data_IF_830976791924
#
_entry.id   IF_830976791924
#
_cell.length_a   1.000
_cell.length_b   1.000
_cell.length_c   1.000
_cell.angle_alpha   90.00
_cell.angle_beta   90.00
_cell.angle_gamma   90.00
#
_symmetry.space_group_name_H-M   'P 1'
#
loop_
_entity.id
_entity.type
_entity.pdbx_description
1 polymer ?
#
# COMPACT_ATOMS: atom_id res chain seq x y z
N UNK A 1 13.45 8.99 -25.22
CA UNK A 1 14.45 8.32 -24.33
C UNK A 1 13.61 8.01 -22.89
N UNK A 2 13.40 6.65 -22.34
CA UNK A 2 12.78 6.55 -21.26
C UNK A 2 13.28 8.11 -20.46
N UNK A 3 12.54 8.55 -19.43
CA UNK A 3 11.96 9.19 -18.53
C UNK A 3 11.91 8.51 -17.27
N UNK A 4 11.16 7.17 -17.29
CA UNK A 4 10.97 6.36 -16.09
C UNK A 4 10.85 4.58 -16.55
N UNK A 5 11.70 3.96 -15.24
CA UNK A 5 11.26 2.80 -15.35
C UNK A 5 10.70 2.24 -14.58
N UNK A 6 9.76 1.26 -15.13
CA UNK A 6 8.86 0.41 -14.12
C UNK A 6 9.45 -0.90 -13.58
N UNK A 7 9.69 -0.96 -12.87
CA UNK A 7 10.13 -2.58 -12.18
C UNK A 7 8.64 -3.70 -12.21
N UNK A 8 9.19 -4.26 -12.98
CA UNK A 8 8.60 -5.88 -13.29
C UNK A 8 8.58 -6.16 -11.74
N UNK A 9 7.40 -7.34 -11.42
CA UNK A 9 7.07 -7.87 -10.37
C UNK A 9 6.57 -9.18 -10.66
N UNK A 10 7.04 -10.38 -10.99
CA UNK A 10 5.93 -11.15 -11.73
C UNK A 10 4.72 -11.91 -10.54
N UNK A 11 5.15 -11.35 -9.44
CA UNK A 11 4.49 -11.68 -8.25
C UNK A 11 2.74 -10.99 -8.15
N UNK A 12 2.95 -9.71 -8.97
CA UNK A 12 2.00 -8.85 -8.58
C UNK A 12 1.50 -7.85 -9.68
N UNK A 13 2.62 -8.26 -10.52
CA UNK A 13 2.67 -7.19 -11.89
C UNK A 13 3.12 -8.45 -13.27
N UNK A 14 2.52 -8.58 -14.42
CA UNK A 14 2.19 -9.15 -15.28
C UNK A 14 3.09 -8.34 -16.63
N UNK A 15 3.02 -8.78 -17.95
CA UNK A 15 3.66 -8.12 -18.72
C UNK A 15 2.12 -6.89 -19.57
N UNK A 16 0.92 -7.25 -19.29
CA UNK A 16 -0.16 -6.23 -19.73
C UNK A 16 -0.23 -5.70 -18.51
N UNK A 17 -0.11 -5.83 -17.25
CA UNK A 17 -0.22 -4.54 -16.15
C UNK A 17 1.10 -3.67 -16.51
N UNK A 18 1.97 -3.95 -16.73
CA UNK A 18 3.42 -2.75 -17.10
C UNK A 18 2.57 -1.99 -17.85
N UNK A 19 2.23 -2.77 -19.56
CA UNK A 19 2.01 -2.68 -20.79
C UNK A 19 1.17 -1.15 -20.54
N UNK A 20 -0.04 -1.30 -19.49
CA UNK A 20 -1.22 -0.20 -19.60
C UNK A 20 -0.56 0.97 -18.37
N UNK A 21 0.14 0.17 -17.81
CA UNK A 21 0.73 1.28 -17.07
C UNK A 21 1.54 2.20 -17.29
N UNK A 22 2.20 1.75 -18.52
CA UNK A 22 3.15 2.77 -19.63
C UNK A 22 2.13 3.45 -20.42
N UNK A 23 1.27 3.27 -20.96
CA UNK A 23 0.29 3.72 -21.55
C UNK A 23 -0.42 4.88 -20.61
N UNK A 24 -0.90 4.27 -19.45
CA UNK A 24 -1.53 5.73 -18.57
C UNK A 24 -0.19 6.57 -17.90
N UNK A 25 0.91 6.09 -18.02
CA UNK A 25 2.05 7.31 -17.86
C UNK A 25 2.41 8.19 -18.63
N UNK A 26 2.10 7.68 -20.44
CA UNK A 26 2.03 8.11 -21.57
C UNK A 26 0.93 9.47 -21.66
N UNK A 27 -0.10 9.04 -20.93
CA UNK A 27 -1.11 10.38 -21.20
C UNK A 27 -0.74 11.75 -20.14
N UNK A 28 0.09 10.71 -18.86
CA UNK A 28 0.67 11.76 -18.33
C UNK A 28 1.85 12.68 -18.80
N UNK A 29 2.13 12.53 -19.90
CA UNK A 29 3.55 12.82 -20.70
C UNK A 29 4.73 12.14 -20.60
N UNK A 30 4.72 11.53 -19.33
CA UNK A 30 5.62 10.33 -19.01
C UNK A 30 6.38 9.34 -20.09
N UNK A 31 7.40 9.35 -20.54
CA UNK A 31 7.65 8.48 -21.19
C UNK A 31 8.47 6.83 -20.31
N UNK A 32 7.74 5.54 -20.25
CA UNK A 32 8.10 4.89 -19.21
C UNK A 32 8.60 3.83 -20.27
N UNK A 33 9.25 2.92 -19.53
CA UNK A 33 10.00 1.42 -20.52
C UNK A 33 9.97 0.16 -18.74
N UNK A 34 9.68 -0.74 -19.31
CA UNK A 34 9.47 -1.86 -18.35
C UNK A 34 11.88 -2.11 -17.80
N UNK A 35 11.63 -2.58 -16.45
CA UNK A 35 12.93 -2.94 -16.46
C UNK A 35 12.94 -4.15 -15.50
N UNK A 36 13.84 -4.88 -15.50
CA UNK A 36 13.79 -5.80 -14.33
C UNK A 36 14.46 -5.48 -12.93
N UNK A 37 13.32 -6.46 -12.13
CA UNK A 37 13.51 -5.90 -11.37
C UNK A 37 15.00 -5.67 -10.03
N UNK A 38 15.12 -4.65 -10.01
CA UNK A 38 16.82 -3.99 -9.55
C UNK A 38 16.54 -3.88 -7.44
N UNK A 39 15.41 -3.46 -7.03
CA UNK A 39 15.34 -3.25 -5.95
C UNK A 39 15.24 -4.89 -5.02
N UNK A 40 15.76 -5.16 -4.28
CA UNK A 40 15.31 -5.94 -3.13
C UNK A 40 14.15 -5.24 -2.25
N UNK A 41 12.95 -5.74 -2.16
CA UNK A 41 11.81 -5.33 -1.73
C UNK A 41 12.15 -6.20 -0.37
N UNK A 42 12.53 -5.41 1.15
CA UNK A 42 12.87 -6.10 2.27
C UNK A 42 11.62 -6.57 2.96
N UNK A 43 10.73 -5.63 2.74
CA UNK A 43 9.56 -5.47 3.31
C UNK A 43 8.22 -6.39 2.91
N UNK A 44 7.39 -7.38 3.07
CA UNK A 44 6.48 -8.25 3.02
C UNK A 44 5.77 -7.73 2.34
N UNK A 45 5.59 -6.15 2.05
CA UNK A 45 3.98 -5.37 1.76
C UNK A 45 4.51 -4.64 0.63
N UNK A 46 3.77 -5.17 -0.67
CA UNK A 46 4.07 -5.41 -2.25
C UNK A 46 4.04 -3.70 -2.19
N UNK A 47 5.21 -2.91 -3.38
CA UNK A 47 5.26 -1.61 -3.67
C UNK A 47 5.44 -2.08 -5.07
N UNK A 48 4.82 -0.65 -5.62
CA UNK A 48 5.20 -0.71 -7.16
C UNK A 48 6.59 0.41 -7.40
N UNK A 49 7.78 -0.28 -7.68
CA UNK A 49 8.82 0.45 -7.97
C UNK A 49 8.98 1.25 -8.98
N UNK A 50 9.33 2.79 -9.16
CA UNK A 50 10.02 3.60 -10.59
C UNK A 50 10.43 4.16 -10.15
N UNK A 51 11.89 3.86 -11.41
CA UNK A 51 13.14 4.81 -11.51
C UNK A 51 13.04 6.03 -12.19
N UNK A 52 13.51 6.94 -11.86
CA UNK A 52 13.36 8.45 -12.18
C UNK A 52 14.62 8.89 -13.23
N UNK A 53 14.82 8.80 -14.28
CA UNK A 53 15.91 8.90 -15.28
C UNK A 53 16.35 10.05 -14.99
N UNK A 54 15.48 10.91 -15.30
CA UNK A 54 15.80 12.53 -15.47
C UNK A 54 16.58 13.39 -14.01
N UNK A 55 16.84 14.35 -14.37
CA UNK A 55 18.12 14.98 -13.49
C UNK A 55 16.73 15.88 -13.03
N UNK A 56 15.82 16.20 -13.44
CA UNK A 56 14.65 17.07 -13.17
C UNK A 56 13.86 16.77 -12.17
N UNK A 57 14.49 16.61 -10.89
CA UNK A 57 13.15 15.64 -9.96
C UNK A 57 12.80 16.35 -9.48
N UNK A 58 12.80 17.73 -9.08
CA UNK A 58 11.83 18.26 -8.91
C UNK A 58 10.13 18.71 -9.25
N UNK A 59 10.34 18.56 -10.31
CA UNK A 59 8.94 18.82 -11.10
C UNK A 59 7.95 17.44 -11.23
N UNK A 60 8.71 16.33 -10.69
CA UNK A 60 7.69 15.34 -10.66
C UNK A 60 7.29 14.87 -8.95
N UNK A 61 8.21 16.07 -7.56
CA UNK A 61 7.86 15.95 -6.11
C UNK A 61 6.37 16.72 -6.08
N UNK A 62 5.68 17.31 -7.08
CA UNK A 62 4.72 17.84 -7.25
C UNK A 62 3.56 17.45 -6.71
N UNK A 63 3.04 17.46 -5.62
CA UNK A 63 1.97 16.49 -4.99
C UNK A 63 0.62 16.20 -6.69
N UNK A 64 0.48 16.78 -7.62
CA UNK A 64 -0.48 16.81 -8.32
C UNK A 64 0.12 15.98 -9.32
N UNK A 65 1.14 15.49 -9.55
CA UNK A 65 2.49 14.42 -10.26
C UNK A 65 2.01 13.40 -9.29
N UNK A 66 1.99 13.10 -7.82
CA UNK A 66 2.01 12.16 -6.88
C UNK A 66 0.47 11.45 -7.44
N UNK A 67 -0.17 12.73 -6.58
CA UNK A 67 -1.57 12.08 -7.18
C UNK A 67 -2.10 11.74 -8.84
N UNK A 68 -2.10 12.29 -9.35
CA UNK A 68 -1.53 11.69 -10.74
C UNK A 68 -1.58 10.16 -10.92
N UNK A 69 -0.09 9.85 -10.33
CA UNK A 69 0.32 8.60 -10.16
C UNK A 69 -0.81 7.26 -9.65
N UNK A 70 -1.28 7.89 -8.35
CA UNK A 70 -2.13 7.26 -7.47
C UNK A 70 -3.40 7.05 -8.17
N UNK A 71 -3.91 8.08 -9.30
CA UNK A 71 -4.87 7.63 -9.84
C UNK A 71 -4.74 6.99 -11.14
N UNK A 72 -3.40 6.78 -11.64
CA UNK A 72 -3.46 6.17 -12.93
C UNK A 72 -2.68 4.86 -12.68
N UNK A 73 -2.60 4.29 -11.49
CA UNK A 73 -2.04 2.98 -10.76
C UNK A 73 -3.12 2.24 -10.48
N UNK A 74 -4.04 3.36 -9.40
CA UNK A 74 -5.71 2.80 -8.92
C UNK A 74 -6.00 2.16 -10.51
N UNK A 75 -6.15 3.24 -11.43
CA UNK A 75 -7.10 2.85 -12.57
C UNK A 75 -6.52 1.48 -13.72
N UNK A 76 -5.61 1.29 -13.54
CA UNK A 76 -4.79 0.07 -14.13
C UNK A 76 -5.02 -1.11 -13.26
N UNK A 77 -4.65 -1.05 -12.14
CA UNK A 77 -4.48 -1.98 -11.66
C UNK A 77 -5.87 -2.86 -10.68
N UNK A 78 -6.60 -1.78 -10.61
CA UNK A 78 -8.43 -1.74 -9.77
C UNK A 78 -8.97 -2.36 -11.00
N UNK A 79 -8.96 -2.53 -12.32
CA UNK A 79 -9.84 -2.92 -13.12
C UNK A 79 -9.79 -4.38 -12.93
N UNK A 80 -10.95 -5.18 -13.00
CA UNK A 80 -11.06 -6.74 -13.51
C UNK A 80 -10.38 -7.38 -14.39
N UNK A 81 -9.24 -8.29 -13.91
CA UNK A 81 -8.49 -8.36 -15.17
C UNK A 81 -9.13 -9.50 -15.49
N UNK A 82 -9.71 -10.23 -17.31
CA UNK A 82 -10.27 -10.99 -18.01
C UNK A 82 -9.16 -12.55 -17.59
N UNK A 83 -9.35 -13.52 -17.24
CA UNK A 83 -8.41 -14.84 -16.76
C UNK A 83 -8.34 -15.68 -18.22
N UNK A 84 -7.42 -15.14 -18.97
CA UNK A 84 -7.16 -16.03 -20.35
C UNK A 84 -7.34 -17.48 -20.38
N UNK A 85 -7.95 -18.22 -21.51
CA UNK A 85 -7.96 -18.85 -20.98
C UNK A 85 -7.09 -20.21 -21.23
N UNK A 86 -5.86 -19.79 -20.45
CA UNK A 86 -4.70 -20.58 -20.46
C UNK A 86 -4.54 -21.25 -18.77
N UNK A 87 -5.58 -20.13 -18.08
CA UNK A 87 -5.50 -20.07 -16.61
C UNK A 87 -4.15 -19.52 -15.78
N UNK A 88 -3.41 -18.96 -16.54
CA UNK A 88 -2.03 -17.66 -16.20
C UNK A 88 -2.65 -16.93 -15.40
N UNK A 89 -3.70 -16.79 -14.56
CA UNK A 89 -4.06 -15.45 -13.77
C UNK A 89 -2.52 -15.59 -12.55
N UNK A 90 -2.25 -14.13 -12.61
CA UNK A 90 -1.67 -13.64 -11.86
C UNK A 90 -1.85 -13.61 -10.46
N UNK A 91 -1.71 -14.37 -9.23
CA UNK A 91 -2.73 -14.78 -7.96
C UNK A 91 -3.32 -13.48 -7.67
N UNK A 92 -5.16 -13.22 -7.78
CA UNK A 92 -5.39 -11.92 -7.10
C UNK A 92 -4.76 -10.40 -7.41
N UNK A 93 -4.39 -9.95 -8.63
CA UNK A 93 -4.07 -8.11 -8.59
C UNK A 93 -4.49 -7.95 -6.99
N UNK A 94 -3.75 -7.80 -6.48
CA UNK A 94 -3.40 -6.83 -5.24
C UNK A 94 -3.59 -5.17 -5.66
N UNK A 95 -3.61 -4.01 -5.10
CA UNK A 95 -3.22 -2.97 -5.26
C UNK A 95 -1.61 -2.81 -4.21
N UNK A 96 -0.73 -1.89 -5.00
CA UNK A 96 0.36 -1.77 -4.42
C UNK A 96 0.31 -1.07 -3.10
N UNK A 97 0.67 -1.21 -1.66
CA UNK A 97 0.44 -0.99 -0.61
C UNK A 97 1.08 1.04 -0.22
N UNK A 98 2.03 0.87 -1.22
CA UNK A 98 2.91 2.30 -2.17
C UNK A 98 3.59 2.17 -3.12
N UNK A 99 3.91 3.67 -4.26
CA UNK A 99 4.38 3.48 -5.52
C UNK A 99 5.74 4.67 -4.40
N UNK A 100 7.05 3.36 -4.56
CA UNK A 100 8.67 3.98 -4.54
C UNK A 100 8.76 4.60 -5.77
N UNK A 101 9.14 6.20 -5.49
CA UNK A 101 9.99 6.86 -6.76
C UNK A 101 11.50 6.81 -6.44
N UNK A 102 12.10 6.44 -7.16
CA UNK A 102 13.50 6.34 -6.90
C UNK A 102 14.53 7.41 -7.67
N UNK A 103 15.66 7.52 -7.54
CA UNK A 103 16.66 8.30 -8.50
C UNK A 103 16.96 7.23 -9.29
N UNK A 104 18.18 7.58 -10.32
CA UNK A 104 18.83 7.15 -11.23
C UNK A 104 19.92 6.03 -10.24
N UNK A 105 20.42 6.35 -8.79
CA UNK A 105 20.79 5.70 -8.58
C UNK A 105 20.21 4.77 -7.48
N UNK A 106 19.20 4.69 -7.60
CA UNK A 106 18.40 3.72 -6.45
C UNK A 106 17.70 4.05 -5.30
N UNK A 107 18.81 5.44 -5.09
CA UNK A 107 17.69 6.27 -3.95
C UNK A 107 16.65 6.46 -3.91
N UNK A 108 15.78 6.08 -2.34
CA UNK A 108 14.58 6.82 -2.53
C UNK A 108 13.96 8.35 -2.50
N UNK A 109 13.60 9.04 -3.30
CA UNK A 109 13.51 10.13 -4.04
C UNK A 109 11.37 10.44 -3.12
N UNK A 110 11.13 9.54 -2.82
CA UNK A 110 9.30 9.59 -2.18
C UNK A 110 8.98 8.59 -2.57
N UNK A 111 8.14 8.52 -1.72
CA UNK A 111 6.61 7.48 -1.53
C UNK A 111 5.83 7.94 -1.11
N UNK A 112 4.72 6.91 -1.71
CA UNK A 112 3.45 7.70 -1.96
C UNK A 112 2.35 6.43 -1.63
N UNK A 113 1.47 6.39 -0.34
CA UNK A 113 0.86 5.65 -0.02
C UNK A 113 -0.61 5.50 -0.88
N UNK A 114 -0.99 4.07 -1.18
CA UNK A 114 -1.93 3.95 -1.91
C UNK A 114 -3.64 4.03 -1.29
N UNK A 115 -4.51 4.42 -1.77
CA UNK A 115 -5.78 4.58 -1.27
C UNK A 115 -6.27 3.02 -0.95
N UNK A 116 -6.85 2.89 0.11
CA UNK A 116 -7.37 1.56 0.03
C UNK A 116 -6.22 0.10 0.59
N UNK A 117 -4.73 0.83 0.70
CA UNK A 117 -4.09 -0.26 1.17
C UNK A 117 -3.81 -0.58 2.80
N UNK A 118 -4.72 0.33 3.81
CA UNK A 118 -4.72 0.31 5.16
C UNK A 118 -5.75 -0.93 5.39
N UNK A 119 -6.59 -1.06 4.70
CA UNK A 119 -7.56 -2.15 5.20
C UNK A 119 -7.41 -3.60 5.45
N UNK A 120 -5.88 -3.98 5.99
CA UNK A 120 -5.62 -5.17 6.25
C UNK A 120 -4.07 -4.74 7.25
N UNK A 121 -3.99 -4.10 7.94
CA UNK A 121 -3.12 -3.50 9.10
C UNK A 121 -4.46 -2.70 10.07
N UNK A 122 -5.23 -3.14 10.24
CA UNK A 122 -5.78 -2.94 11.58
C UNK A 122 -5.49 -4.41 12.39
N UNK A 123 -4.35 -3.68 12.76
CA UNK A 123 -3.40 -4.78 13.87
C UNK A 123 -4.49 -5.10 15.02
N UNK A 124 -5.07 -5.91 15.03
CA UNK A 124 -5.66 -6.20 16.69
C UNK A 124 -4.43 -5.80 17.99
N UNK A 125 -4.99 -4.94 18.62
CA UNK A 125 -3.85 -4.04 19.45
C UNK A 125 -3.88 -5.80 20.36
N UNK A 126 -2.29 -6.56 20.40
CA UNK A 126 -2.60 -7.64 21.21
C UNK A 126 -1.85 -7.42 22.51
N UNK A 127 -2.45 -5.90 22.86
CA UNK A 127 -1.62 -5.21 24.08
C UNK A 127 -2.98 -4.43 24.40
N UNK A 128 -4.01 -4.72 24.75
CA UNK A 128 -5.27 -4.20 25.92
C UNK A 128 -4.99 -5.92 26.73
N UNK A 129 -4.12 -5.89 27.42
CA UNK A 129 -4.17 -6.51 28.94
C UNK A 129 -4.05 -5.12 29.61
N UNK A 130 -4.63 -5.14 31.00
CA UNK A 130 -4.82 -4.45 32.14
C UNK A 130 -3.66 -3.08 32.41
N UNK A 131 -4.89 -2.48 32.89
CA UNK A 131 -5.09 -1.53 34.31
C UNK A 131 -6.08 -0.83 34.04
N UNK A 132 -6.84 -0.33 34.55
CA UNK A 132 -7.57 0.02 35.43
C UNK A 132 -8.00 -0.17 36.62
N UNK A 133 -7.04 0.23 37.63
CA UNK A 133 -7.11 -0.11 39.77
C UNK A 133 -7.21 1.50 39.80
N UNK A 134 -8.12 1.73 40.09
CA UNK A 134 -8.50 2.60 41.35
C UNK A 134 -9.73 3.04 40.98
N UNK A 135 -10.71 2.97 42.51
CA UNK A 135 -11.54 3.48 43.56
C UNK A 135 -12.27 3.97 43.09
N UNK A 136 -13.24 3.91 43.64
CA UNK A 136 -14.97 4.69 43.78
C UNK A 136 -15.72 3.59 44.88
N UNK A 137 -15.91 4.46 46.35
CA UNK A 137 -16.86 4.16 46.60
C UNK A 137 -17.65 3.48 47.47
N UNK A 138 -16.99 2.80 48.48
CA UNK A 138 -18.35 2.32 49.87
C UNK A 138 -19.27 3.25 49.84
N UNK A 139 -20.81 2.65 49.90
CA UNK A 139 -21.13 2.95 50.87
C UNK A 139 -22.30 1.70 51.89
N UNK A 140 -22.14 1.45 53.27
CA UNK A 140 -22.96 0.67 53.68
C UNK A 140 -24.11 -0.02 53.45
N UNK A 141 -23.79 -1.29 53.40
CA UNK A 141 -25.08 -2.65 53.96
C UNK A 141 -25.29 -2.00 55.35
N UNK A 142 -26.69 -1.72 54.88
CA UNK A 142 -27.24 -1.84 56.27
C UNK A 142 -27.81 -3.38 56.79
N UNK A 143 -27.62 -3.13 57.82
CA UNK A 143 -27.07 -4.85 59.39
C UNK A 143 -29.34 -5.17 58.94
N UNK A 144 -29.21 -6.03 58.87
CA UNK A 144 -30.30 -6.78 59.56
C UNK A 144 -30.26 -8.41 60.05
N UNK A 145 -30.83 -8.53 61.38
CA UNK A 145 -30.56 -9.26 62.28
C UNK A 145 -30.77 -10.85 61.99
N UNK A 146 -29.90 -11.68 62.29
CA UNK A 146 -30.94 -13.43 62.05
C UNK A 146 -31.64 -13.75 62.76
N UNK A 147 -32.23 -14.42 62.64
CA UNK A 147 -33.90 -14.97 63.33
C UNK A 147 -33.46 -16.33 63.29
N UNK A 148 -33.61 -16.86 64.89
CA UNK A 148 -32.89 -18.20 65.51
C UNK A 148 -35.18 -18.66 65.60
N UNK A 149 -35.20 -19.91 64.61
CA UNK A 149 -36.42 -20.77 65.27
C UNK A 149 -36.38 -21.11 66.81
N UNK A 150 -37.45 -21.49 67.66
CA UNK A 150 -37.75 -21.62 68.89
C UNK A 150 -37.49 -22.95 68.81
#
# INVERSE_FOLDING_TARGET
MAQLLIEENFQHLDGQDVELLIEALAELGLAAEPTQPRSVTRSGDWALVLHWLRDDVGKITEDAVAAALVTSVTAVLGQEHAVGPGGTSVRGRTLPVRIDIRGRAGELIKSVAMPGAEAKSAAVPWWRGRHTAAADGAPRLARSTPAAQA
#
